data_IF_258119464799
#
_entry.id   IF_258119464799
#
_cell.length_a   1.000
_cell.length_b   1.000
_cell.length_c   1.000
_cell.angle_alpha   90.00
_cell.angle_beta   90.00
_cell.angle_gamma   90.00
#
_symmetry.space_group_name_H-M   'P 1'
#
loop_
_entity.id
_entity.type
_entity.pdbx_description
1 polymer ?
#
# COMPACT_ATOMS: atom_id res chain seq x y z
N UNK A 1 0.08 -0.17 -1.80
CA UNK A 1 -0.86 -0.63 -1.81
C UNK A 1 -1.44 -1.95 -1.75
N UNK A 2 -0.07 -2.88 -2.09
CA UNK A 2 -0.53 -4.60 -2.64
C UNK A 2 -0.28 -5.13 -0.97
N UNK A 3 -1.49 -6.13 -0.83
CA UNK A 3 -0.90 -7.20 0.40
C UNK A 3 0.12 -7.60 0.80
N UNK A 4 0.80 -7.84 2.23
CA UNK A 4 1.68 -7.56 2.26
C UNK A 4 1.85 -9.13 2.04
N UNK A 5 3.38 -9.18 1.67
CA UNK A 5 3.93 -10.66 1.46
C UNK A 5 3.61 -11.03 -0.44
N UNK A 6 3.15 -9.48 -1.36
CA UNK A 6 2.51 -10.08 -2.92
C UNK A 6 4.00 -8.97 -3.33
N UNK A 7 4.17 -7.67 -2.83
CA UNK A 7 5.42 -7.01 -3.59
C UNK A 7 6.93 -7.84 -3.31
N UNK A 8 7.52 -7.83 -4.57
CA UNK A 8 8.94 -8.47 -3.53
C UNK A 8 10.04 -6.96 -3.39
N UNK A 9 9.43 -5.79 -4.49
CA UNK A 9 10.55 -5.22 -4.18
C UNK A 9 9.35 -3.50 -4.20
N UNK A 10 9.23 -3.37 -5.95
CA UNK A 10 8.53 -2.03 -6.24
C UNK A 10 9.71 -0.93 -6.71
N UNK A 11 9.92 -0.53 -7.69
CA UNK A 11 10.58 0.64 -7.97
C UNK A 11 9.95 1.94 -8.15
N UNK A 12 9.13 2.29 -8.17
CA UNK A 12 7.93 3.50 -8.16
C UNK A 12 7.78 3.99 -7.03
N UNK A 13 7.48 3.48 -5.69
CA UNK A 13 8.01 3.90 -4.67
C UNK A 13 8.93 4.53 -4.24
N UNK A 14 10.38 4.10 -5.04
CA UNK A 14 11.31 4.24 -4.39
C UNK A 14 10.99 6.14 -5.26
N UNK A 15 10.81 6.22 -6.75
CA UNK A 15 11.13 7.34 -7.25
C UNK A 15 10.07 8.88 -6.71
N UNK A 16 8.77 7.99 -6.25
CA UNK A 16 8.23 8.91 -5.24
C UNK A 16 8.69 9.60 -4.27
N UNK A 17 9.53 8.95 -3.31
CA UNK A 17 10.13 9.47 -2.44
C UNK A 17 10.98 9.69 -2.77
N UNK A 18 11.72 9.60 -3.46
CA UNK A 18 12.70 10.60 -3.90
C UNK A 18 12.88 12.42 -4.55
N UNK A 19 10.96 12.15 -5.21
CA UNK A 19 10.62 13.30 -5.55
C UNK A 19 10.17 13.80 -4.03
N UNK A 20 9.46 13.66 -3.16
CA UNK A 20 9.39 14.44 -2.25
C UNK A 20 7.37 13.91 -1.89
N UNK A 21 7.09 12.78 -2.33
CA UNK A 21 6.04 12.00 -2.14
C UNK A 21 5.94 11.62 -0.77
N UNK A 22 5.16 11.51 0.14
CA UNK A 22 5.08 10.63 1.19
C UNK A 22 3.98 9.57 0.94
N UNK A 23 4.83 8.59 1.41
CA UNK A 23 4.30 6.96 0.84
C UNK A 23 3.38 6.73 2.07
N UNK A 24 1.97 6.22 1.56
CA UNK A 24 0.88 5.56 2.23
C UNK A 24 0.99 4.61 1.84
N UNK A 25 1.42 3.02 2.25
CA UNK A 25 1.06 1.52 1.79
C UNK A 25 1.35 0.57 3.42
N UNK A 26 1.14 -0.61 2.67
CA UNK A 26 1.59 -1.96 3.45
C UNK A 26 3.28 -1.93 3.55
N UNK A 27 3.22 -3.15 5.20
CA UNK A 27 4.81 -2.90 5.10
C UNK A 27 4.99 -4.39 4.52
N UNK A 28 5.41 -3.96 2.85
CA UNK A 28 5.66 -4.90 2.03
C UNK A 28 6.56 -4.24 1.28
N UNK A 29 7.42 -5.18 0.55
CA UNK A 29 8.93 -4.70 -0.44
C UNK A 29 9.47 -3.82 -0.25
N UNK A 30 9.90 -2.96 -0.69
CA UNK A 30 10.29 -1.99 -0.92
C UNK A 30 9.97 -1.01 0.19
N UNK A 31 8.73 -0.83 0.45
CA UNK A 31 8.16 -0.27 1.39
C UNK A 31 9.08 -0.28 3.16
N UNK A 32 9.35 -1.42 3.49
CA UNK A 32 9.84 -2.06 4.35
C UNK A 32 11.16 -1.00 4.33
N UNK A 33 11.84 -0.92 3.62
CA UNK A 33 13.12 -0.48 3.40
C UNK A 33 12.89 1.06 3.55
N UNK A 34 12.24 1.55 2.45
CA UNK A 34 11.61 2.84 2.75
C UNK A 34 10.91 3.00 4.25
N UNK A 35 10.51 3.04 5.05
CA UNK A 35 10.32 3.43 6.09
C UNK A 35 11.18 3.15 7.06
N UNK A 36 11.96 1.83 7.08
CA UNK A 36 13.57 2.05 7.98
C UNK A 36 14.28 3.24 7.86
N UNK A 37 14.27 3.67 6.25
CA UNK A 37 14.93 4.76 5.84
C UNK A 37 14.70 6.22 6.51
N UNK A 38 13.81 6.50 6.41
CA UNK A 38 12.89 7.88 6.08
C UNK A 38 11.99 8.11 7.68
N UNK A 39 12.04 6.36 8.49
CA UNK A 39 11.49 7.25 9.49
C UNK A 39 9.79 6.74 9.59
N UNK A 40 9.37 6.25 10.78
CA UNK A 40 7.61 5.91 11.10
C UNK A 40 6.76 7.10 10.71
N UNK A 41 7.76 8.22 11.59
CA UNK A 41 6.73 9.94 11.22
C UNK A 41 6.54 10.32 10.13
N UNK A 42 7.45 9.38 9.09
CA UNK A 42 7.60 10.41 7.67
C UNK A 42 6.70 9.30 6.78
N UNK A 43 5.95 8.17 7.02
CA UNK A 43 5.42 6.89 6.12
C UNK A 43 4.39 6.53 7.12
N UNK A 44 3.15 6.28 5.84
CA UNK A 44 1.70 6.24 6.38
C UNK A 44 1.99 4.75 6.27
N UNK A 45 2.48 4.31 7.10
CA UNK A 45 1.86 2.72 7.48
C UNK A 45 0.14 2.18 7.46
N UNK A 46 -0.02 1.04 7.10
CA UNK A 46 -1.51 0.73 7.00
C UNK A 46 -1.39 -1.16 6.89
N UNK A 47 -2.69 -1.67 7.23
CA UNK A 47 -3.26 -2.81 6.89
C UNK A 47 -2.08 -3.83 7.54
N UNK A 48 -2.59 -4.94 7.56
CA UNK A 48 -2.46 -6.01 7.38
C UNK A 48 -0.52 -6.56 7.60
N UNK A 49 0.00 -7.04 8.87
CA UNK A 49 1.53 -7.63 8.11
C UNK A 49 1.29 -9.14 7.62
N UNK A 50 2.21 -9.29 6.48
CA UNK A 50 2.13 -10.76 5.77
C UNK A 50 2.09 -12.09 6.79
N UNK A 51 2.63 -11.71 8.41
CA UNK A 51 2.29 -13.25 8.60
C UNK A 51 0.87 -13.13 9.36
N UNK A 52 -0.16 -11.40 9.79
CA UNK A 52 -1.46 -11.68 10.00
C UNK A 52 -1.94 -12.07 8.75
N UNK A 53 -1.74 -11.62 7.07
CA UNK A 53 -2.23 -12.39 6.14
C UNK A 53 -2.57 -13.50 5.68
N UNK A 54 -0.96 -14.48 6.44
CA UNK A 54 -1.58 -15.89 5.99
C UNK A 54 -2.18 -15.94 7.17
N UNK A 55 -1.85 -15.93 8.09
CA UNK A 55 -2.91 -16.36 9.69
C UNK A 55 -4.59 -16.44 9.54
N UNK A 56 -4.95 -14.85 8.61
CA UNK A 56 -6.31 -14.36 8.26
C UNK A 56 -6.39 -16.13 7.31
N UNK A 57 -5.92 -16.17 6.01
CA UNK A 57 -5.90 -17.01 5.29
C UNK A 57 -5.93 -18.39 5.40
N UNK A 58 -4.83 -18.80 6.74
CA UNK A 58 -5.15 -20.17 6.82
C UNK A 58 -6.17 -20.15 7.59
N UNK A 59 -7.24 -19.33 8.45
CA UNK A 59 -8.37 -19.56 9.50
C UNK A 59 -9.66 -19.33 8.35
N UNK A 60 -9.26 -19.48 7.18
CA UNK A 60 -10.64 -19.38 6.55
C UNK A 60 -11.19 -17.99 6.48
N UNK A 61 -10.78 -17.25 5.64
CA UNK A 61 -10.74 -15.80 5.29
C UNK A 61 -12.06 -15.65 4.51
N UNK A 62 -13.46 -15.29 5.17
CA UNK A 62 -14.25 -14.93 4.96
C UNK A 62 -15.00 -13.52 4.33
N UNK A 63 -14.52 -12.95 2.69
CA UNK A 63 -14.66 -11.36 2.74
C UNK A 63 -16.03 -10.91 2.81
N UNK A 64 -17.20 -11.95 3.18
CA UNK A 64 -18.30 -11.11 3.38
C UNK A 64 -18.78 -10.38 4.78
N UNK A 65 -17.80 -11.05 5.43
CA UNK A 65 -18.15 -10.90 6.85
C UNK A 65 -17.96 -9.00 7.02
N UNK A 66 -16.66 -8.92 6.64
CA UNK A 66 -16.08 -7.51 6.34
C UNK A 66 -17.50 -6.21 5.94
N UNK A 67 -17.76 -6.84 4.64
CA UNK A 67 -19.08 -5.98 4.20
C UNK A 67 -20.30 -6.18 4.88
N UNK A 68 -20.72 -7.33 5.96
CA UNK A 68 -21.49 -7.21 6.92
C UNK A 68 -21.27 -6.21 7.72
N UNK A 69 -20.31 -6.18 8.27
CA UNK A 69 -19.62 -5.39 9.81
C UNK A 69 -19.35 -4.10 9.59
N UNK A 70 -19.04 -3.58 8.53
CA UNK A 70 -18.56 -2.01 8.16
C UNK A 70 -19.59 -1.17 7.53
N UNK A 71 -20.41 -0.77 7.80
CA UNK A 71 -21.30 0.15 7.42
C UNK A 71 -20.40 1.06 6.48
N UNK A 72 -19.72 1.47 6.68
CA UNK A 72 -18.70 2.55 5.41
C UNK A 72 -18.34 1.77 4.44
N UNK A 73 -18.01 0.61 4.27
CA UNK A 73 -17.95 -0.41 3.29
C UNK A 73 -18.89 -1.02 2.58
N UNK A 74 -20.14 -1.42 2.90
CA UNK A 74 -21.03 -1.74 2.54
C UNK A 74 -21.52 -0.67 1.62
N UNK A 75 -21.97 0.19 2.52
CA UNK A 75 -22.52 2.37 1.50
C UNK A 75 -21.78 1.83 0.27
N UNK A 76 -20.47 1.91 0.10
CA UNK A 76 -19.51 2.49 -1.19
C UNK A 76 -20.01 0.99 -2.06
N UNK A 77 -19.73 -0.51 -1.69
CA UNK A 77 -20.10 -1.56 -1.91
C UNK A 77 -21.38 -1.58 -2.81
N UNK A 78 -22.68 -1.41 -2.48
CA UNK A 78 -23.92 -0.60 -2.73
C UNK A 78 -23.86 0.10 -3.47
N UNK A 79 -23.48 1.27 -3.44
CA UNK A 79 -23.71 2.13 -4.41
C UNK A 79 -22.48 1.93 -5.26
N UNK A 80 -21.50 1.22 -5.76
CA UNK A 80 -20.95 0.67 -6.84
C UNK A 80 -21.99 -0.31 -7.61
N UNK A 81 -22.65 -0.75 -6.90
CA UNK A 81 -23.31 -2.32 -7.77
C UNK A 81 -25.28 -1.66 -8.04
N UNK A 82 -25.33 -0.17 -7.50
CA UNK A 82 -26.55 0.78 -7.44
C UNK A 82 -26.61 1.03 -9.16
N UNK A 83 -26.14 0.82 -10.08
CA UNK A 83 -25.78 1.39 -11.41
C UNK A 83 -26.01 2.89 -11.39
N UNK A 84 -25.65 3.57 -10.30
CA UNK A 84 -25.06 5.19 -10.10
C UNK A 84 -23.52 5.47 -10.91
N UNK A 85 -22.70 4.41 -11.26
CA UNK A 85 -21.67 5.04 -12.30
C UNK A 85 -21.55 4.46 -13.57
N UNK A 86 -22.67 3.42 -13.72
CA UNK A 86 -23.27 3.10 -15.04
C UNK A 86 -24.21 3.22 -15.84
N UNK A 87 -24.97 4.65 -15.05
CA UNK A 87 -26.25 4.72 -16.17
C UNK A 87 -27.22 4.08 -15.99
N UNK A 88 -27.28 3.48 -14.70
CA UNK A 88 -28.43 2.64 -14.46
C UNK A 88 -28.66 0.93 -14.76
N UNK A 89 -27.17 0.72 -15.39
CA UNK A 89 -27.08 -1.04 -15.40
C UNK A 89 -26.32 -1.87 -14.09
N UNK A 90 -27.24 -2.04 -13.22
CA UNK A 90 -26.77 -2.62 -11.77
C UNK A 90 -25.81 -3.62 -12.20
N UNK A 91 -25.53 -4.27 -13.34
CA UNK A 91 -25.07 -6.00 -13.75
C UNK A 91 -23.47 -5.09 -13.99
N UNK A 92 -23.46 -3.95 -14.37
CA UNK A 92 -22.10 -3.37 -15.06
C UNK A 92 -20.84 -3.64 -14.17
N UNK A 93 -21.02 -4.15 -12.75
CA UNK A 93 -19.44 -3.95 -11.68
C UNK A 93 -20.31 -5.78 -10.56
N UNK A 94 -21.12 -6.77 -11.60
CA UNK A 94 -21.15 -7.60 -10.66
C UNK A 94 -20.32 -8.51 -10.62
N UNK A 95 -19.27 -8.61 -11.54
CA UNK A 95 -18.16 -9.44 -11.41
C UNK A 95 -16.94 -9.09 -10.62
N UNK A 96 -16.67 -7.69 -10.68
CA UNK A 96 -15.66 -7.16 -9.64
C UNK A 96 -16.44 -7.39 -7.88
N UNK A 97 -17.96 -6.70 -7.72
CA UNK A 97 -18.51 -7.25 -6.47
C UNK A 97 -18.30 -8.88 -5.95
N UNK A 98 -18.53 -9.21 -6.99
CA UNK A 98 -18.91 -10.55 -7.18
C UNK A 98 -17.50 -11.53 -6.33
N UNK A 99 -16.63 -10.88 -7.14
CA UNK A 99 -15.24 -11.54 -6.20
C UNK A 99 -14.89 -10.91 -5.13
N UNK A 100 -15.26 -9.53 -4.77
CA UNK A 100 -15.43 -8.80 -3.36
C UNK A 100 -15.82 -10.00 -2.43
N UNK A 101 -17.14 -10.13 -2.55
CA UNK A 101 -17.77 -10.69 -1.51
C UNK A 101 -17.68 -12.29 -1.61
N UNK A 102 -16.76 -12.92 -2.36
CA UNK A 102 -16.31 -14.18 -2.42
C UNK A 102 -15.26 -14.69 -1.99
N UNK A 103 -14.32 -14.27 -2.95
CA UNK A 103 -13.19 -14.63 -3.20
C UNK A 103 -12.05 -13.72 -2.38
N UNK A 104 -12.28 -12.84 -2.94
CA UNK A 104 -10.91 -11.33 -2.69
C UNK A 104 -9.67 -11.65 -2.27
N UNK A 105 -9.15 -12.45 -3.53
CA UNK A 105 -7.47 -13.17 -3.37
C UNK A 105 -6.37 -12.07 -2.65
N UNK A 106 -7.02 -10.85 -2.67
CA UNK A 106 -5.72 -9.56 -2.28
C UNK A 106 -6.66 -9.08 -0.90
N UNK A 107 -7.17 -9.45 0.05
CA UNK A 107 -7.82 -9.08 0.74
C UNK A 107 -8.51 -7.62 1.19
N UNK A 108 -8.93 -7.48 -0.19
CA UNK A 108 -8.63 -5.56 0.05
C UNK A 108 -10.16 -4.97 0.75
N UNK A 109 -11.18 -6.20 1.23
CA UNK A 109 -12.37 -5.66 2.48
C UNK A 109 -11.78 -5.98 3.85
N UNK A 110 -10.17 -6.40 4.26
CA UNK A 110 -9.99 -7.06 5.10
C UNK A 110 -8.95 -5.64 5.66
N UNK A 111 -8.49 -4.71 4.43
CA UNK A 111 -7.16 -4.29 4.74
C UNK A 111 -7.93 -2.55 4.63
N UNK A 112 -9.51 -2.39 4.37
CA UNK A 112 -9.98 -1.49 3.47
C UNK A 112 -10.31 -0.39 4.72
N UNK A 113 -10.42 -0.65 6.52
CA UNK A 113 -10.91 0.36 7.33
C UNK A 113 -9.19 0.55 7.53
N UNK A 114 -8.17 0.61 7.66
CA UNK A 114 -6.99 0.56 7.84
C UNK A 114 -6.39 1.33 7.23
N UNK A 115 -7.05 0.97 6.00
CA UNK A 115 -6.47 2.25 4.57
C UNK A 115 -7.37 3.39 5.36
N UNK A 116 -8.51 3.45 5.37
CA UNK A 116 -9.43 4.66 5.34
C UNK A 116 -8.92 5.66 6.54
N UNK A 117 -8.55 5.08 7.78
CA UNK A 117 -7.99 5.37 8.49
C UNK A 117 -6.71 5.97 9.10
N UNK A 118 -5.41 5.29 7.97
CA UNK A 118 -4.62 5.88 7.02
C UNK A 118 -4.46 6.95 6.37
N UNK A 119 -5.96 7.16 5.69
CA UNK A 119 -6.03 8.44 4.41
C UNK A 119 -6.44 9.06 5.14
N UNK A 120 -7.28 9.17 6.43
CA UNK A 120 -7.49 10.65 7.36
C UNK A 120 -5.90 11.07 7.69
N UNK A 121 -5.13 10.41 8.39
CA UNK A 121 -3.82 10.68 8.71
C UNK A 121 -3.07 11.46 7.70
N UNK A 122 -3.77 11.53 6.83
CA UNK A 122 -2.75 12.20 5.71
C UNK A 122 -3.23 13.28 5.27
N UNK A 123 -4.19 13.35 5.20
CA UNK A 123 -5.40 14.29 5.19
C UNK A 123 -5.05 15.44 6.19
N UNK A 124 -5.19 15.12 7.70
CA UNK A 124 -4.55 15.70 8.80
C UNK A 124 -3.02 16.22 8.48
N UNK A 125 -2.42 15.24 8.14
CA UNK A 125 -1.04 15.71 7.80
C UNK A 125 -0.62 16.54 6.80
N UNK A 126 -1.82 16.61 5.60
CA UNK A 126 -1.04 17.45 4.24
C UNK A 126 -1.94 18.58 5.12
N UNK A 127 -2.60 18.75 5.82
CA UNK A 127 -3.16 20.23 6.14
C UNK A 127 -1.67 21.09 7.17
N UNK A 128 -1.29 20.72 7.82
CA UNK A 128 -0.24 20.81 7.99
C UNK A 128 1.34 21.55 7.51
N UNK A 129 0.90 22.11 6.41
CA UNK A 129 1.83 22.32 5.57
C UNK A 129 3.86 22.87 5.80
N UNK A 130 4.16 22.76 6.81
CA UNK A 130 5.43 23.00 7.30
C UNK A 130 5.47 21.40 7.74
N UNK A 131 4.80 20.75 8.81
CA UNK A 131 5.25 18.74 8.94
C UNK A 131 4.93 18.46 7.54
N UNK A 132 4.21 18.45 6.92
CA UNK A 132 4.49 17.94 5.44
C UNK A 132 6.00 17.82 4.70
N UNK A 133 5.83 19.20 4.47
CA UNK A 133 7.19 19.63 3.84
C UNK A 133 8.36 18.79 4.63
N UNK A 134 8.28 19.14 5.36
CA UNK A 134 9.56 18.83 6.46
C UNK A 134 9.72 17.36 6.04
N UNK A 135 8.43 16.85 6.33
CA UNK A 135 8.63 15.42 5.83
C UNK A 135 8.88 14.74 4.81
N UNK A 136 8.55 15.55 3.96
CA UNK A 136 9.11 15.28 1.98
C UNK A 136 10.73 15.71 1.74
N UNK A 137 10.80 16.60 2.44
CA UNK A 137 12.26 16.88 2.18
C UNK A 137 13.18 15.62 3.27
N UNK A 138 12.86 14.91 4.11
CA UNK A 138 13.65 14.16 4.50
C UNK A 138 13.24 12.66 3.99
N UNK A 139 12.52 12.37 3.35
CA UNK A 139 12.24 11.56 2.47
C UNK A 139 13.63 11.49 1.00
N UNK A 140 13.48 12.83 0.37
CA UNK A 140 14.51 12.96 -0.81
C UNK A 140 15.92 13.03 -0.05
N UNK A 141 16.31 13.46 1.45
CA UNK A 141 17.14 13.45 1.74
C UNK A 141 17.65 11.97 2.05
N UNK A 142 16.72 10.73 2.66
CA UNK A 142 17.04 9.41 3.30
C UNK A 142 17.04 8.76 2.08
N UNK A 143 16.51 8.91 0.79
CA UNK A 143 16.38 8.05 -0.46
C UNK A 143 17.79 7.69 -0.97
N UNK A 144 18.75 8.43 -0.90
CA UNK A 144 19.85 7.58 -1.89
C UNK A 144 20.45 6.51 -1.48
N UNK A 145 19.88 5.84 -0.30
CA UNK A 145 20.01 4.15 -0.75
C UNK A 145 19.93 3.27 -2.14
N UNK A 146 18.05 4.38 -3.01
CA UNK A 146 17.64 3.85 -3.97
C UNK A 146 18.08 3.87 -4.98
N UNK A 147 19.41 4.15 -5.54
CA UNK A 147 20.23 4.60 -6.10
C UNK A 147 20.38 3.28 -6.91
N UNK A 148 20.38 2.87 -8.05
CA UNK A 148 20.79 2.10 -9.02
C UNK A 148 22.02 1.69 -9.15
N UNK A 149 23.03 2.82 -8.92
CA UNK A 149 24.72 2.76 -8.57
C UNK A 149 24.70 1.07 -7.27
N UNK A 150 24.70 1.77 -6.40
CA UNK A 150 24.15 0.84 -5.04
C UNK A 150 23.84 -0.52 -5.30
N UNK A 151 22.88 -0.81 -6.31
CA UNK A 151 22.38 -2.38 -6.75
C UNK A 151 23.65 -2.67 -7.55
N UNK A 152 23.73 -2.18 -8.52
CA UNK A 152 25.43 -2.31 -9.42
C UNK A 152 26.10 -2.79 -8.73
N UNK A 153 26.32 -1.89 -7.55
CA UNK A 153 27.30 -2.12 -6.55
C UNK A 153 27.62 -3.39 -5.87
N UNK A 154 26.72 -3.71 -5.74
CA UNK A 154 26.28 -4.75 -4.43
C UNK A 154 26.30 -6.10 -5.51
N UNK A 155 25.95 -6.22 -7.03
CA UNK A 155 25.91 -7.50 -7.72
C UNK A 155 27.33 -6.98 -8.19
N UNK A 156 28.34 -6.23 -8.27
CA UNK A 156 29.78 -6.16 -9.03
C UNK A 156 30.64 -6.84 -8.24
N UNK A 157 30.43 -6.71 -6.58
CA UNK A 157 30.95 -7.22 -5.61
C UNK A 157 30.55 -8.40 -5.40
N UNK A 158 29.35 -8.63 -4.85
CA UNK A 158 28.55 -9.93 -4.59
C UNK A 158 28.44 -11.12 -5.39
N UNK A 159 27.96 -10.57 -6.74
CA UNK A 159 27.85 -12.25 -7.89
C UNK A 159 28.97 -12.14 -8.93
N UNK A 160 29.00 -10.76 -9.31
CA UNK A 160 29.52 -11.04 -10.47
C UNK A 160 31.40 -10.68 -10.10
N UNK A 161 32.15 -10.09 -9.49
CA UNK A 161 33.12 -10.63 -9.01
C UNK A 161 34.29 -9.49 -9.91
N UNK A 162 33.66 -8.23 -10.36
CA UNK A 162 34.76 -7.67 -11.62
C UNK A 162 34.50 -6.07 -10.93
N UNK A 163 35.82 -5.92 -11.38
CA UNK A 163 35.93 -4.07 -11.18
C UNK A 163 35.57 -3.43 -12.21
N UNK A 164 35.51 -2.04 -12.05
CA UNK A 164 35.65 -1.03 -12.64
C UNK A 164 37.42 -0.90 -13.12
N UNK A 165 37.12 -1.04 -14.76
CA UNK A 165 38.29 -0.87 -15.31
C UNK A 165 38.58 0.80 -15.53
#
# INVERSE_FOLDING_TARGET
ISLAGKEASGTGNMKFTLNGALTIGTDDGANVEIRKLVGDDHFFLFGMTEPEVSALQAKGYHPRSYYETNPQLRAAIDLVGSGAFSNGDRGRFGSIIGNWLHDDPFMALADFEAYMAAQQRVEAAYADTEGWTRSAILNVARSGFFSSDRSMHDYLVKIWKIWAV
#
